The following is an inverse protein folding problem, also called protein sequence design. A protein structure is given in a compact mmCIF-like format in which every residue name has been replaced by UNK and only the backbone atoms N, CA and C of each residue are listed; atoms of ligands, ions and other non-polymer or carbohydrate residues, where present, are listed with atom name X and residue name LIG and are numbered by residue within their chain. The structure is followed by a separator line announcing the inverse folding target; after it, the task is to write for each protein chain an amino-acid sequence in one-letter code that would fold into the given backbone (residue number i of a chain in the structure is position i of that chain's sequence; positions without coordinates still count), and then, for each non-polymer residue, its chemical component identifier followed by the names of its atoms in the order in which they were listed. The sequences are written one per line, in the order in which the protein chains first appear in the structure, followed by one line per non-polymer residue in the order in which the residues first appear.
data_IF_987005472081
#
_entry.id   IF_987005472081
#
_cell.length_a   1.000
_cell.length_b   1.000
_cell.length_c   1.000
_cell.angle_alpha   90.00
_cell.angle_beta   90.00
_cell.angle_gamma   90.00
#
_symmetry.space_group_name_H-M   'P 1'
#
loop_
_entity.id
_entity.type
_entity.pdbx_description
1 polymer ?
#
# COMPACT_ATOMS: atom_id res chain seq x y z
N UNK A 1 -0.03 -10.51 -21.47
CA UNK A 1 1.49 -9.38 -20.69
C UNK A 1 1.47 -8.45 -21.98
N UNK A 2 2.18 -7.32 -21.24
CA UNK A 2 2.13 -6.33 -22.61
C UNK A 2 2.92 -6.34 -23.64
N UNK A 3 3.17 -7.71 -24.43
CA UNK A 3 4.14 -7.64 -25.77
C UNK A 3 2.76 -8.17 -26.61
N UNK A 4 1.72 -9.01 -25.64
CA UNK A 4 0.32 -9.51 -26.68
C UNK A 4 -0.71 -8.12 -26.70
N UNK A 5 -0.39 -7.24 -25.74
CA UNK A 5 -1.38 -5.92 -25.62
C UNK A 5 -0.69 -4.98 -27.30
N UNK A 6 0.70 -4.77 -27.25
CA UNK A 6 0.87 -3.94 -28.12
C UNK A 6 0.81 -5.18 -29.66
N UNK A 7 1.15 -5.64 -29.65
CA UNK A 7 0.64 -6.51 -30.86
C UNK A 7 -1.05 -6.57 -31.31
N UNK A 8 -1.41 -6.32 -30.32
CA UNK A 8 -2.99 -6.30 -30.74
C UNK A 8 -3.35 -4.35 -31.22
N UNK A 9 -2.59 -4.01 -30.40
CA UNK A 9 -2.92 -2.61 -30.62
C UNK A 9 -2.37 -2.18 -31.98
N UNK A 10 -1.23 -2.55 -32.37
CA UNK A 10 -0.46 -2.58 -33.59
C UNK A 10 -1.41 -3.30 -34.84
N UNK A 11 -1.94 -4.00 -34.55
CA UNK A 11 -2.64 -4.51 -35.36
C UNK A 11 -4.25 -4.44 -35.45
N UNK A 12 -4.45 -3.55 -34.63
CA UNK A 12 -6.22 -3.11 -34.47
C UNK A 12 -6.01 -1.40 -33.97
N UNK A 13 -5.65 -0.50 -35.15
CA UNK A 13 -5.48 0.89 -34.67
C UNK A 13 -6.66 1.26 -34.02
N UNK A 14 -6.65 2.35 -32.73
CA UNK A 14 -7.79 2.90 -32.41
C UNK A 14 -8.66 1.63 -31.90
N UNK A 15 -8.59 0.64 -31.91
CA UNK A 15 -9.10 -0.53 -30.65
C UNK A 15 -9.13 -0.60 -29.70
N UNK A 16 -7.35 -0.01 -29.06
CA UNK A 16 -7.49 0.07 -27.62
C UNK A 16 -6.68 0.94 -27.60
N UNK A 17 -6.65 1.66 -26.01
CA UNK A 17 -5.83 2.89 -25.67
C UNK A 17 -4.48 2.70 -25.64
N UNK A 18 -3.73 3.42 -25.98
CA UNK A 18 -1.77 3.50 -26.56
C UNK A 18 -1.16 3.33 -24.53
N UNK A 19 -0.01 2.63 -24.40
CA UNK A 19 0.51 2.47 -23.20
C UNK A 19 0.59 4.22 -22.54
N UNK A 20 0.67 5.24 -23.14
CA UNK A 20 0.67 6.56 -22.36
C UNK A 20 -0.11 7.10 -21.92
N UNK A 21 -1.21 7.03 -22.53
CA UNK A 21 -3.00 6.77 -22.04
C UNK A 21 -3.36 6.30 -21.40
N UNK A 22 -2.97 4.96 -21.22
CA UNK A 22 -3.31 3.80 -19.75
C UNK A 22 -2.50 4.25 -19.03
N UNK A 23 -1.12 4.79 -18.73
CA UNK A 23 0.09 5.02 -17.82
C UNK A 23 -0.94 6.48 -16.76
N UNK A 24 -1.38 7.13 -17.89
CA UNK A 24 -1.64 8.76 -17.59
C UNK A 24 -3.40 7.98 -16.63
N UNK A 25 -3.84 7.37 -17.41
CA UNK A 25 -5.02 6.81 -16.29
C UNK A 25 -4.93 6.23 -15.18
N UNK A 26 -3.47 5.89 -15.11
CA UNK A 26 -3.29 4.67 -14.06
C UNK A 26 -2.53 5.85 -13.01
N UNK A 27 -1.90 6.76 -13.40
CA UNK A 27 -1.21 7.92 -12.99
C UNK A 27 -1.85 8.64 -12.05
N UNK A 28 -3.26 9.08 -12.81
CA UNK A 28 -4.20 10.18 -12.69
C UNK A 28 -5.24 9.53 -11.74
N UNK A 29 -5.16 8.25 -11.41
CA UNK A 29 -6.43 7.79 -10.48
C UNK A 29 -5.88 8.00 -9.51
N UNK A 30 -6.91 8.36 -8.66
CA UNK A 30 -6.83 8.91 -7.17
C UNK A 30 -6.35 7.80 -6.26
N UNK A 31 -6.58 6.51 -6.76
CA UNK A 31 -6.19 4.97 -6.28
C UNK A 31 -4.46 4.84 -6.31
N UNK A 32 -3.59 5.84 -6.61
CA UNK A 32 -2.57 5.74 -6.38
C UNK A 32 -2.21 5.06 -4.65
N UNK A 33 -1.29 4.31 -4.94
CA UNK A 33 -0.52 3.61 -3.51
C UNK A 33 0.51 4.43 -3.01
N UNK A 34 0.38 4.84 -1.87
CA UNK A 34 1.27 5.71 -1.46
C UNK A 34 2.18 4.85 -0.41
N UNK A 35 3.85 4.94 0.24
CA UNK A 35 4.46 4.40 0.74
C UNK A 35 3.82 4.76 2.27
N UNK A 36 3.55 3.67 3.24
CA UNK A 36 2.92 3.93 4.77
C UNK A 36 1.16 4.47 4.95
N UNK A 37 0.72 4.63 4.08
CA UNK A 37 -0.91 5.30 3.37
C UNK A 37 -1.50 4.03 3.59
N UNK A 38 -2.17 3.87 4.94
CA UNK A 38 -3.41 3.20 5.12
C UNK A 38 -4.50 3.52 4.63
N UNK A 39 -5.18 2.76 3.16
CA UNK A 39 -5.96 2.93 2.05
C UNK A 39 -7.81 2.46 2.99
N UNK A 40 -7.95 2.76 4.05
CA UNK A 40 -8.77 2.57 4.92
C UNK A 40 -10.52 2.86 4.13
N UNK A 41 -10.51 4.55 3.26
CA UNK A 41 -11.54 4.50 2.41
C UNK A 41 -11.83 3.91 1.55
N UNK A 42 -10.76 3.42 1.01
CA UNK A 42 -10.80 2.70 -0.78
C UNK A 42 -10.80 1.25 0.09
N UNK A 43 -10.75 0.82 1.13
CA UNK A 43 -10.99 -0.88 1.37
C UNK A 43 -12.62 -0.09 1.76
N UNK A 44 -13.18 0.42 2.05
CA UNK A 44 -14.62 0.77 2.42
C UNK A 44 -15.17 0.42 0.35
N UNK A 45 -14.45 1.32 0.01
CA UNK A 45 -14.83 1.35 -1.15
C UNK A 45 -15.47 0.07 -1.87
N UNK A 46 -14.04 -0.87 -1.52
CA UNK A 46 -13.94 -1.91 -2.49
C UNK A 46 -14.83 -3.00 -1.67
N UNK A 47 -15.11 -3.08 -0.92
CA UNK A 47 -15.94 -4.07 0.00
C UNK A 47 -17.70 -3.34 -0.10
N UNK A 48 -18.17 -1.99 -0.41
CA UNK A 48 -19.83 -2.12 -0.61
C UNK A 48 -19.72 -2.71 -1.38
N UNK A 49 -19.54 -3.30 -3.38
CA UNK A 49 -20.34 -3.43 -4.02
C UNK A 49 -20.51 -4.72 -3.22
N UNK A 50 -19.77 -5.44 -2.57
CA UNK A 50 -20.23 -6.71 -2.02
C UNK A 50 -20.90 -7.24 -1.11
N UNK A 51 -21.72 -6.24 -0.55
CA UNK A 51 -22.20 -5.86 0.52
C UNK A 51 -21.12 -6.74 1.52
N UNK A 52 -19.82 -6.56 1.76
CA UNK A 52 -19.50 -7.13 2.77
C UNK A 52 -18.48 -6.89 4.15
N UNK A 53 -18.82 -6.59 5.22
CA UNK A 53 -18.55 -5.95 6.22
C UNK A 53 -17.51 -7.05 6.98
N UNK A 54 -17.03 -7.80 6.67
CA UNK A 54 -16.46 -8.54 7.60
C UNK A 54 -15.27 -9.09 6.93
N UNK A 55 -13.78 -9.10 7.66
CA UNK A 55 -12.41 -9.18 7.14
C UNK A 55 -11.44 -9.86 8.14
N UNK A 56 -10.86 -10.49 7.39
CA UNK A 56 -8.95 -10.68 7.80
C UNK A 56 -7.98 -10.03 7.52
N UNK A 57 -7.52 -9.58 8.58
CA UNK A 57 -6.04 -9.31 8.30
C UNK A 57 -4.84 -9.59 8.21
N UNK A 58 -4.47 -9.18 7.28
CA UNK A 58 -2.59 -10.30 7.12
C UNK A 58 -1.53 -9.09 7.31
N UNK A 59 -0.50 -9.26 7.63
CA UNK A 59 1.25 -8.64 7.58
C UNK A 59 1.62 -9.71 7.43
N UNK A 60 3.02 -9.61 6.33
CA UNK A 60 4.34 -9.94 6.11
C UNK A 60 5.34 -8.98 5.61
N UNK A 61 6.08 -9.65 5.51
CA UNK A 61 7.45 -9.21 4.97
C UNK A 61 7.53 -9.78 3.73
N UNK A 62 8.23 -9.13 2.63
CA UNK A 62 8.87 -9.60 1.65
C UNK A 62 10.13 -8.83 1.06
N UNK A 63 11.38 -9.49 0.75
CA UNK A 63 12.59 -8.70 0.56
C UNK A 63 12.62 -7.64 -0.58
N UNK A 64 13.14 -6.96 -0.30
CA UNK A 64 13.35 -5.49 -1.75
C UNK A 64 14.56 -5.50 -1.58
N UNK A 65 15.43 -4.67 -3.15
CA UNK A 65 16.10 -4.21 -3.37
C UNK A 65 16.70 -2.99 -2.62
N UNK A 66 17.57 -2.45 -2.17
CA UNK A 66 18.08 -1.53 -1.42
C UNK A 66 18.31 -0.16 -2.05
N UNK A 67 17.30 0.37 -2.92
CA UNK A 67 17.57 0.98 -3.95
C UNK A 67 16.58 2.58 -3.26
N UNK A 68 17.19 3.77 -3.45
CA UNK A 68 16.26 4.85 -3.13
C UNK A 68 15.53 5.17 -4.45
N UNK A 69 14.86 5.57 -4.09
CA UNK A 69 14.02 6.08 -5.36
C UNK A 69 13.33 7.69 -5.08
N UNK A 70 13.01 8.71 -5.54
CA UNK A 70 12.37 9.89 -5.42
C UNK A 70 10.97 9.88 -6.32
N UNK A 71 10.08 9.95 -5.59
CA UNK A 71 8.27 10.04 -5.45
C UNK A 71 8.42 12.05 -5.94
N UNK A 72 8.33 11.84 -6.88
CA UNK A 72 7.99 13.64 -7.51
C UNK A 72 6.70 14.05 -6.89
N UNK A 73 5.51 12.81 -7.12
CA UNK A 73 4.09 13.51 -6.52
C UNK A 73 4.56 13.89 -5.25
N UNK A 74 4.82 13.17 -4.05
CA UNK A 74 4.80 13.58 -3.02
C UNK A 74 5.97 14.45 -2.35
N UNK A 75 7.38 15.19 -3.15
CA UNK A 75 8.27 15.29 -3.63
C UNK A 75 9.16 14.68 -1.96
N UNK A 76 9.08 13.43 -1.84
CA UNK A 76 9.63 12.48 -0.75
C UNK A 76 10.02 11.41 -1.50
N UNK A 77 11.71 11.22 -0.74
CA UNK A 77 11.92 9.83 -0.81
C UNK A 77 11.55 8.80 -0.33
N UNK A 78 12.03 7.42 -1.39
CA UNK A 78 11.17 6.29 -1.07
C UNK A 78 11.80 5.00 -0.44
N UNK A 79 11.96 4.24 0.16
CA UNK A 79 12.29 2.70 0.31
C UNK A 79 14.26 3.32 1.43
N UNK A 80 13.42 4.04 2.05
CA UNK A 80 14.41 4.26 3.83
C UNK A 80 12.90 3.52 4.63
N UNK A 81 13.84 3.32 5.92
CA UNK A 81 13.27 2.23 6.64
C UNK A 81 12.23 3.24 7.27
N UNK A 82 10.53 3.05 7.08
CA UNK A 82 10.14 3.93 7.44
C UNK A 82 10.00 4.43 9.16
N UNK A 83 9.81 5.34 9.80
CA UNK A 83 9.52 5.80 11.10
C UNK A 83 8.17 5.35 11.17
N UNK A 84 8.17 5.15 12.67
CA UNK A 84 6.70 4.38 13.02
C UNK A 84 6.39 5.77 13.91
N UNK A 85 5.11 5.50 14.14
CA UNK A 85 3.96 6.04 15.27
C UNK A 85 3.15 5.55 15.54
N UNK A 86 3.03 5.12 17.03
CA UNK A 86 2.26 3.91 17.51
C UNK A 86 1.94 3.10 16.70
N UNK A 87 2.85 2.13 15.76
CA UNK A 87 3.60 0.84 15.48
C UNK A 87 2.94 1.66 13.41
N UNK A 88 2.01 2.41 13.46
CA UNK A 88 2.07 2.53 12.00
C UNK A 88 3.31 3.75 11.50
N UNK A 89 3.51 3.74 10.01
CA UNK A 89 4.65 4.18 9.91
C UNK A 89 3.88 5.79 9.26
N UNK A 90 4.74 6.77 9.32
CA UNK A 90 4.72 8.38 9.12
C UNK A 90 4.69 8.41 7.52
N UNK A 91 3.24 8.48 6.66
CA UNK A 91 3.56 8.74 5.56
C UNK A 91 4.39 10.14 5.28
N UNK A 92 5.48 10.16 3.75
CA UNK A 92 5.86 11.10 2.89
C UNK A 92 7.09 11.53 4.37
N UNK A 93 7.58 10.86 5.24
CA UNK A 93 8.50 11.27 6.51
C UNK A 93 9.68 12.34 5.65
N UNK A 94 10.44 11.33 4.98
CA UNK A 94 11.08 12.00 3.95
C UNK A 94 11.13 12.51 3.03
N UNK A 95 10.38 13.78 3.06
CA UNK A 95 9.94 14.69 2.87
C UNK A 95 10.94 16.30 2.70
N UNK A 96 11.51 16.56 2.12
CA UNK A 96 11.91 17.88 2.28
C UNK A 96 12.83 18.74 1.09
N UNK A 97 12.76 20.12 1.63
CA UNK A 97 13.27 20.71 0.00
C UNK A 97 14.94 21.24 0.98
N UNK A 98 14.93 20.92 1.95
CA UNK A 98 16.21 21.45 2.42
C UNK A 98 17.25 20.21 1.92
N UNK A 99 18.36 20.67 1.32
CA UNK A 99 19.63 19.91 1.14
C UNK A 99 20.34 19.04 1.92
N UNK A 100 20.73 20.02 3.72
CA UNK A 100 21.07 19.32 4.49
C UNK A 100 20.30 18.30 5.37
N UNK A 101 19.17 18.65 5.37
CA UNK A 101 18.53 17.54 5.81
C UNK A 101 18.38 16.32 4.97
N UNK A 102 18.56 16.82 3.45
CA UNK A 102 18.62 15.51 2.47
C UNK A 102 19.87 14.34 2.25
N UNK A 103 21.32 15.37 2.82
CA UNK A 103 22.44 14.62 3.08
C UNK A 103 22.59 13.62 4.35
N UNK A 104 21.68 14.61 5.48
CA UNK A 104 21.97 13.99 7.02
C UNK A 104 20.84 12.48 6.38
N UNK A 105 19.88 12.16 5.83
CA UNK A 105 19.22 11.26 5.64
C UNK A 105 19.91 10.23 4.86
N UNK A 106 20.57 10.37 4.33
CA UNK A 106 21.37 9.63 3.07
C UNK A 106 22.55 8.91 3.92
N UNK A 107 22.94 9.67 4.78
CA UNK A 107 24.00 9.53 5.33
C UNK A 107 23.31 8.84 7.16
N UNK A 108 22.92 9.03 7.26
CA UNK A 108 22.41 8.28 8.66
C UNK A 108 21.74 7.57 8.51
N UNK A 109 20.52 7.38 7.67
CA UNK A 109 19.35 6.49 7.83
C UNK A 109 19.00 5.10 6.99
N UNK A 110 19.13 3.72 7.66
CA UNK A 110 18.84 3.01 6.82
C UNK A 110 17.84 2.40 5.56
N UNK A 111 18.49 2.27 4.60
CA UNK A 111 17.69 1.67 3.71
C UNK A 111 16.77 0.51 3.80
N UNK A 112 15.69 0.78 3.35
CA UNK A 112 14.29 -0.72 3.83
C UNK A 112 15.10 -1.80 2.83
N UNK A 113 15.65 -3.18 3.59
CA UNK A 113 15.42 -4.48 2.91
C UNK A 113 14.38 -5.50 2.75
N UNK A 114 13.18 -4.37 3.65
CA UNK A 114 12.11 -5.42 3.82
C UNK A 114 10.46 -4.21 3.64
N UNK A 115 9.77 -5.36 2.50
CA UNK A 115 8.72 -4.40 2.43
C UNK A 115 7.75 -5.18 3.67
N UNK A 116 7.08 -4.20 4.23
CA UNK A 116 5.78 -5.06 5.29
C UNK A 116 4.73 -4.55 4.66
N UNK A 117 4.02 -5.57 4.51
CA UNK A 117 2.35 -5.81 3.27
C UNK A 117 1.49 -6.07 4.33
N UNK A 118 0.48 -5.36 4.14
CA UNK A 118 -0.66 -5.29 5.31
C UNK A 118 -1.81 -5.46 4.23
N UNK A 119 -2.78 -6.62 4.03
CA UNK A 119 -3.65 -7.42 3.28
C UNK A 119 -4.86 -7.49 4.06
N UNK A 120 -5.94 -7.00 3.77
CA UNK A 120 -7.29 -7.56 3.96
C UNK A 120 -7.73 -8.07 3.21
N UNK A 121 -8.25 -9.79 3.35
CA UNK A 121 -8.82 -10.36 2.92
C UNK A 121 -10.45 -10.32 3.57
N UNK A 122 -11.42 -10.35 2.34
CA UNK A 122 -12.86 -10.34 2.93
C UNK A 122 -12.93 -12.12 3.32
N UNK A 123 -14.06 -12.32 4.30
CA UNK A 123 -14.65 -13.66 4.99
C UNK A 123 -15.82 -14.17 3.98
N UNK A 124 -15.94 -15.03 3.83
CA UNK A 124 -16.96 -15.43 2.63
C UNK A 124 -18.36 -14.93 3.65
N UNK A 125 -19.21 -15.02 2.97
CA UNK A 125 -20.49 -15.43 3.74
C UNK A 125 -21.14 -16.46 3.56
N UNK A 126 -22.04 -16.88 3.82
CA UNK A 126 -23.08 -17.84 3.66
C UNK A 126 -24.33 -17.02 2.43
N UNK A 127 -24.35 -16.05 2.07
CA UNK A 127 -25.12 -15.62 1.77
C UNK A 127 -24.55 -14.59 0.58
N UNK A 128 -22.82 -14.97 0.24
CA UNK A 128 -22.37 -14.12 -0.90
C UNK A 128 -22.11 -14.98 -1.99
N UNK A 129 -22.43 -14.85 -3.30
CA UNK A 129 -22.50 -15.77 -4.27
C UNK A 129 -20.81 -15.42 -4.79
N UNK A 130 -20.24 -14.15 -4.45
CA UNK A 130 -19.33 -13.87 -4.68
C UNK A 130 -18.18 -13.01 -3.63
N UNK A 131 -17.16 -13.69 -3.32
CA UNK A 131 -16.34 -13.20 -2.45
C UNK A 131 -15.08 -11.81 -3.08
N UNK A 132 -14.88 -10.94 -3.10
CA UNK A 132 -13.93 -10.29 -3.25
C UNK A 132 -11.98 -10.83 -3.30
N UNK A 133 -11.65 -10.30 -3.87
CA UNK A 133 -10.53 -10.77 -3.86
C UNK A 133 -9.60 -9.83 -2.44
N UNK A 134 -8.19 -10.33 -1.99
CA UNK A 134 -7.71 -9.60 -1.59
C UNK A 134 -6.93 -8.35 -1.67
N UNK A 135 -7.39 -7.40 -0.81
CA UNK A 135 -7.04 -5.84 -1.07
C UNK A 135 -5.82 -5.95 -0.27
N UNK A 136 -4.81 -4.24 -0.90
CA UNK A 136 -3.61 -3.97 -0.09
C UNK A 136 -3.92 -2.66 0.47
N UNK A 137 -4.38 -3.21 2.08
CA UNK A 137 -4.61 -1.35 2.76
C UNK A 137 -3.63 -0.84 3.20
N UNK A 138 -1.99 -0.84 2.84
CA UNK A 138 -1.08 -0.63 3.83
C UNK A 138 0.26 -1.14 2.93
N UNK A 139 1.82 -0.86 2.40
CA UNK A 139 2.44 -1.15 2.37
C UNK A 139 4.07 -0.19 3.13
N UNK A 140 5.18 -0.48 3.54
CA UNK A 140 5.93 0.63 3.78
C UNK A 140 7.28 -0.09 3.82
N UNK A 141 8.56 0.40 3.49
CA UNK A 141 9.61 0.09 3.59
C UNK A 141 10.05 0.24 5.35
N UNK A 142 11.07 -1.33 5.39
CA UNK A 142 11.00 -1.14 7.34
C UNK A 142 12.58 -2.13 7.15
N UNK A 143 13.39 -2.31 8.52
CA UNK A 143 14.43 -2.79 8.43
C UNK A 143 14.76 -3.63 9.89
N UNK A 144 13.70 -4.73 9.34
CA UNK A 144 13.21 -5.42 10.66
C UNK A 144 13.85 -5.39 11.86
N UNK A 145 13.21 -4.25 12.80
CA UNK A 145 14.04 -3.60 14.02
C UNK A 145 12.91 -3.25 14.91
N UNK A 146 11.60 -3.72 14.34
CA UNK A 146 10.37 -3.31 14.86
C UNK A 146 10.37 -4.27 15.78
N UNK A 147 9.80 -4.05 16.71
CA UNK A 147 9.41 -4.61 18.02
C UNK A 147 7.94 -5.18 18.28
N UNK A 148 7.70 -6.36 19.13
CA UNK A 148 6.50 -6.84 19.25
C UNK A 148 5.30 -6.03 19.44
N UNK A 149 5.67 -4.66 20.45
CA UNK A 149 4.67 -3.74 20.47
C UNK A 149 4.02 -2.88 19.75
N UNK A 150 5.70 -2.35 18.49
CA UNK A 150 5.24 -1.85 17.27
C UNK A 150 3.96 -2.63 16.44
N UNK A 151 4.16 -4.11 16.53
CA UNK A 151 3.56 -4.62 15.83
C UNK A 151 1.78 -4.80 16.58
N UNK A 152 1.92 -4.63 17.36
CA UNK A 152 0.80 -4.83 17.97
C UNK A 152 -0.27 -3.75 18.33
N UNK A 153 0.81 -2.17 18.21
CA UNK A 153 0.02 -0.97 18.20
C UNK A 153 -0.99 -0.93 16.85
N UNK A 154 -0.03 -1.41 15.90
CA UNK A 154 -0.19 -1.28 14.64
C UNK A 154 -1.91 -1.90 14.45
N UNK A 155 -1.76 -3.24 14.50
CA UNK A 155 -3.24 -3.84 14.87
C UNK A 155 -4.06 -3.20 15.34
N UNK A 156 -3.77 -2.55 16.62
CA UNK A 156 -4.97 -1.67 17.49
C UNK A 156 -5.30 -0.87 16.39
N UNK A 157 -4.88 -0.03 15.50
CA UNK A 157 -5.04 1.43 14.88
C UNK A 157 -5.85 0.48 13.33
N UNK A 158 -5.17 -0.47 13.11
CA UNK A 158 -6.46 -1.31 11.63
C UNK A 158 -7.35 -1.56 12.37
N UNK A 159 -7.72 -1.75 13.41
CA UNK A 159 -9.26 -2.55 14.23
C UNK A 159 -10.04 -1.18 14.49
N UNK A 160 -9.26 -0.49 15.03
CA UNK A 160 -9.99 0.77 15.32
C UNK A 160 -10.39 1.91 14.06
N UNK A 161 -9.69 2.02 13.23
CA UNK A 161 -10.17 2.71 11.60
C UNK A 161 -11.03 1.83 10.70
N UNK A 162 -10.55 0.26 11.07
CA UNK A 162 -11.59 -0.29 10.29
C UNK A 162 -13.21 -0.42 11.26
N UNK A 163 -13.19 -0.32 12.58
CA UNK A 163 -14.80 -0.06 12.98
C UNK A 163 -15.02 1.31 12.79
N UNK A 164 -14.22 2.07 12.56
CA UNK A 164 -15.05 3.81 12.20
C UNK A 164 -15.52 3.22 10.95
N UNK A 165 -15.42 2.63 9.89
CA UNK A 165 -16.29 2.34 8.59
C UNK A 165 -16.94 0.99 8.69
N UNK A 166 -17.35 0.61 9.52
CA UNK A 166 -18.45 -0.32 9.62
C UNK A 166 -17.34 -1.40 8.62
N UNK A 167 -16.53 -1.80 9.09
CA UNK A 167 -15.85 -2.89 8.58
C UNK A 167 -15.44 -3.68 10.14
N UNK A 168 -15.88 -4.75 10.39
CA UNK A 168 -15.47 -6.29 11.20
C UNK A 168 -14.44 -6.44 11.01
N UNK A 169 -12.90 -6.41 11.70
CA UNK A 169 -11.83 -7.66 11.54
C UNK A 169 -12.27 -8.67 12.13
N UNK A 170 -12.00 -9.68 11.63
CA UNK A 170 -12.52 -11.34 12.34
C UNK A 170 -11.00 -11.60 13.23
N UNK A 171 -10.01 -11.03 12.49
CA UNK A 171 -8.55 -12.00 13.59
C UNK A 171 -7.55 -11.15 12.64
N UNK A 172 -6.11 -11.50 13.00
CA UNK A 172 -5.46 -10.98 12.58
C UNK A 172 -4.06 -11.85 12.53
N UNK A 173 -3.58 -12.39 11.04
CA UNK A 173 -1.96 -13.27 11.24
C UNK A 173 -1.29 -12.46 10.70
N UNK A 174 0.17 -12.89 11.09
CA UNK A 174 1.63 -12.21 10.59
C UNK A 174 2.61 -13.81 10.63
#
# INVERSE_FOLDING_TARGET
GKPAYEFVRQNLPSAIPTLTTMQTMITSNENSIVEGNFRFQQLQKFLQPYHQKFVFAVGDYTGVVRKLNYCAKTNSFIDFASPLLNGTPIPSYFQTDDFDQLQTWFTLTEKANLLNIHMVQPVPSANSHHTPGTFLLSACGVNNKYNSLDIIRRWMVIYEKCLEKDIRIFGFST
#
